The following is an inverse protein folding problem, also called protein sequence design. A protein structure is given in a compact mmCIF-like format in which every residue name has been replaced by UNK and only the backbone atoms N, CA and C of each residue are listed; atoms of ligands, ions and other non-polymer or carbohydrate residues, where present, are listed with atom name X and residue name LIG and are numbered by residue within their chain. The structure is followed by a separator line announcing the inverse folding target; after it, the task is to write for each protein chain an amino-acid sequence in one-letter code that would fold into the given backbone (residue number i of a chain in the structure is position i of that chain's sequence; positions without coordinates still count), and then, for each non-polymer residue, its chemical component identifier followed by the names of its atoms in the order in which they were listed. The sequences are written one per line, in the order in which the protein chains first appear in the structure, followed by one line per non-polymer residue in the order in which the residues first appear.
data_IF_598555196346
#
_entry.id   IF_598555196346
#
_cell.length_a   1.000
_cell.length_b   1.000
_cell.length_c   1.000
_cell.angle_alpha   90.00
_cell.angle_beta   90.00
_cell.angle_gamma   90.00
#
_symmetry.space_group_name_H-M   'P 1'
#
loop_
_entity.id
_entity.type
_entity.pdbx_description
1 polymer ?
#
# COMPACT_ATOMS: atom_id res chain seq x y z
N UNK A 1 -10.89 45.39 15.72
CA UNK A 1 -10.91 43.98 14.90
C UNK A 1 -10.39 43.27 15.09
N UNK A 2 -10.99 42.51 16.76
CA UNK A 2 -11.46 41.02 17.22
C UNK A 2 -12.53 40.61 16.43
N UNK A 3 -13.49 41.05 16.92
CA UNK A 3 -15.00 41.25 16.51
C UNK A 3 -14.96 40.68 15.08
N UNK A 4 -14.29 41.55 14.27
CA UNK A 4 -14.69 41.24 12.62
C UNK A 4 -13.55 39.91 12.25
N UNK A 5 -12.16 40.08 13.06
CA UNK A 5 -11.61 38.48 12.52
C UNK A 5 -12.81 37.42 13.12
N UNK A 6 -13.48 37.30 14.32
CA UNK A 6 -13.83 36.11 14.68
C UNK A 6 -15.23 36.17 13.53
N UNK A 7 -16.05 37.00 13.44
CA UNK A 7 -17.15 36.67 12.03
C UNK A 7 -16.46 36.21 10.93
N UNK A 8 -15.43 36.71 10.53
CA UNK A 8 -15.10 36.04 9.25
C UNK A 8 -14.76 34.70 9.50
N UNK A 9 -14.31 34.58 10.56
CA UNK A 9 -13.34 32.96 11.03
C UNK A 9 -14.74 31.74 11.12
N UNK A 10 -15.73 32.47 11.41
CA UNK A 10 -17.47 31.65 12.11
C UNK A 10 -18.13 31.20 10.66
N UNK A 11 -18.04 31.76 9.87
CA UNK A 11 -18.71 32.11 8.65
C UNK A 11 -17.77 31.37 7.49
N UNK A 12 -16.70 31.50 7.54
CA UNK A 12 -15.78 30.80 6.82
C UNK A 12 -15.89 29.15 7.43
N UNK A 13 -15.45 29.02 8.66
CA UNK A 13 -15.74 27.71 9.01
C UNK A 13 -17.47 26.97 9.32
N UNK A 14 -17.96 27.88 9.21
CA UNK A 14 -19.72 27.23 8.72
C UNK A 14 -19.88 26.88 7.09
N UNK A 15 -19.16 27.69 6.60
CA UNK A 15 -19.18 27.34 5.01
C UNK A 15 -18.25 25.96 4.62
N UNK A 16 -16.99 25.69 5.29
CA UNK A 16 -16.32 24.96 4.61
C UNK A 16 -16.90 23.80 5.37
N UNK A 17 -17.60 23.55 6.92
CA UNK A 17 -18.33 22.54 7.45
C UNK A 17 -19.93 22.18 6.44
N UNK A 18 -20.25 23.30 5.69
CA UNK A 18 -21.91 23.03 5.04
C UNK A 18 -21.12 22.40 4.08
N UNK A 19 -20.15 22.86 3.12
CA UNK A 19 -19.66 21.87 1.90
C UNK A 19 -19.03 20.78 2.03
N UNK A 20 -18.38 20.12 2.90
CA UNK A 20 -18.00 18.98 3.31
C UNK A 20 -18.90 18.39 4.11
N UNK A 21 -19.98 18.86 4.59
CA UNK A 21 -21.23 17.88 4.89
C UNK A 21 -22.27 17.50 3.30
N UNK A 22 -22.24 18.55 2.44
CA UNK A 22 -22.94 18.18 1.50
C UNK A 22 -21.87 17.33 0.14
N UNK A 23 -20.83 17.27 0.44
CA UNK A 23 -20.12 16.52 -0.43
C UNK A 23 -19.51 15.18 0.08
N UNK A 24 -19.93 14.82 1.19
CA UNK A 24 -19.24 13.35 1.93
C UNK A 24 -19.73 12.42 1.15
N UNK A 25 -20.91 12.87 1.25
CA UNK A 25 -21.72 11.63 0.93
C UNK A 25 -21.43 11.14 -0.69
N UNK A 26 -21.47 12.00 -1.65
CA UNK A 26 -21.38 11.95 -2.91
C UNK A 26 -19.92 11.50 -3.33
N UNK A 27 -18.85 11.93 -2.71
CA UNK A 27 -17.47 11.02 -2.41
C UNK A 27 -17.53 9.22 -2.20
N UNK A 28 -18.12 9.29 -0.75
CA UNK A 28 -18.38 8.24 -0.15
C UNK A 28 -18.95 7.00 -1.47
N UNK A 29 -19.79 7.40 -2.29
CA UNK A 29 -21.03 6.89 -3.72
C UNK A 29 -19.73 6.61 -4.54
N UNK A 30 -19.14 7.76 -4.82
CA UNK A 30 -18.16 7.82 -5.69
C UNK A 30 -16.49 6.51 -5.43
N UNK A 31 -16.13 6.72 -4.48
CA UNK A 31 -15.14 5.80 -3.79
C UNK A 31 -15.78 4.23 -3.68
N UNK A 32 -16.97 4.27 -3.33
CA UNK A 32 -17.73 2.62 -3.28
C UNK A 32 -17.84 1.74 -4.37
N UNK A 33 -17.92 2.98 -5.71
CA UNK A 33 -17.85 2.46 -6.93
C UNK A 33 -16.84 2.24 -7.70
N UNK A 34 -15.41 3.17 -7.47
CA UNK A 34 -14.06 2.95 -7.92
C UNK A 34 -13.88 1.70 -7.43
N UNK A 35 -13.80 1.78 -5.94
CA UNK A 35 -13.67 0.55 -6.04
C UNK A 35 -13.96 -1.00 -5.97
N UNK A 36 -15.41 -1.26 -6.44
CA UNK A 36 -16.10 -1.94 -6.75
C UNK A 36 -15.87 -2.72 -8.46
N UNK A 37 -15.21 -1.34 -9.01
CA UNK A 37 -14.77 -1.13 -10.41
C UNK A 37 -13.55 -1.82 -10.69
N UNK A 38 -12.66 -1.63 -9.51
CA UNK A 38 -11.40 -1.95 -8.92
C UNK A 38 -11.16 -3.51 -8.86
N UNK A 39 -11.70 -4.08 -7.76
CA UNK A 39 -12.24 -5.51 -7.45
C UNK A 39 -12.76 -6.14 -9.04
N UNK A 40 -13.36 -5.91 -9.52
CA UNK A 40 -13.47 -6.55 -10.66
C UNK A 40 -12.83 -6.56 -12.16
N UNK A 41 -11.70 -5.85 -11.56
CA UNK A 41 -10.48 -5.66 -12.75
C UNK A 41 -9.65 -6.75 -12.20
N UNK A 42 -9.41 -6.70 -10.52
CA UNK A 42 -7.86 -7.32 -9.90
C UNK A 42 -8.98 -9.10 -9.93
N UNK A 43 -9.82 -9.18 -9.70
CA UNK A 43 -10.52 -10.53 -9.49
C UNK A 43 -11.55 -10.64 -10.41
N UNK A 44 -12.09 -10.87 -11.72
CA UNK A 44 -12.73 -11.26 -12.67
C UNK A 44 -13.59 -12.11 -12.56
N UNK A 45 -14.88 -11.97 -12.65
CA UNK A 45 -15.89 -12.77 -13.11
C UNK A 45 -16.77 -13.51 -11.37
N UNK A 46 -16.65 -12.53 -10.69
CA UNK A 46 -17.46 -13.07 -9.13
C UNK A 46 -19.01 -12.65 -9.55
N UNK A 47 -20.14 -12.88 -8.28
CA UNK A 47 -21.22 -12.82 -8.66
C UNK A 47 -21.53 -12.04 -7.77
N UNK A 48 -20.99 -11.93 -6.50
CA UNK A 48 -21.08 -11.18 -5.12
C UNK A 48 -20.85 -9.78 -5.36
N UNK A 49 -21.37 -9.26 -3.78
CA UNK A 49 -21.05 -7.74 -4.07
C UNK A 49 -19.53 -7.21 -2.50
N UNK A 50 -18.07 -7.78 -3.09
CA UNK A 50 -17.28 -7.34 -2.54
C UNK A 50 -17.00 -6.82 -1.49
N UNK A 51 -17.43 -5.48 -2.01
CA UNK A 51 -17.06 -4.13 -1.52
C UNK A 51 -18.19 -3.54 -0.84
N UNK A 52 -19.68 -4.47 -0.28
CA UNK A 52 -20.14 -4.47 0.95
C UNK A 52 -19.92 -5.42 2.35
N UNK A 53 -19.16 -5.99 1.86
CA UNK A 53 -18.43 -6.60 3.15
C UNK A 53 -17.23 -6.80 3.39
N UNK A 54 -16.02 -5.87 3.21
CA UNK A 54 -15.02 -6.38 3.59
C UNK A 54 -14.52 -7.16 5.28
N UNK A 55 -13.96 -8.10 5.13
CA UNK A 55 -13.15 -8.70 6.24
C UNK A 55 -12.02 -7.84 6.92
N UNK A 56 -11.81 -7.71 7.79
CA UNK A 56 -10.96 -6.77 8.55
C UNK A 56 -10.01 -7.71 9.08
N UNK A 57 -8.66 -7.94 8.98
CA UNK A 57 -7.58 -8.88 9.37
C UNK A 57 -6.36 -7.90 9.54
N UNK A 58 -5.64 -8.05 10.62
CA UNK A 58 -4.52 -7.49 11.34
C UNK A 58 -3.56 -8.64 11.38
N UNK A 59 -2.68 -8.05 10.95
CA UNK A 59 -1.42 -8.62 10.30
C UNK A 59 -0.03 -7.66 10.77
N UNK A 60 1.06 -8.15 11.47
CA UNK A 60 2.16 -7.16 11.82
C UNK A 60 2.17 -5.87 12.19
N UNK A 61 0.66 -5.79 13.22
CA UNK A 61 0.38 -4.56 13.66
C UNK A 61 -0.29 -3.46 12.92
N UNK A 62 -0.56 -3.77 11.64
CA UNK A 62 -1.30 -3.23 10.34
C UNK A 62 -2.41 -3.78 9.91
N UNK A 63 -3.35 -3.00 9.94
CA UNK A 63 -4.91 -3.17 9.12
C UNK A 63 -5.45 -3.52 8.18
N UNK A 64 -5.56 -4.65 6.79
CA UNK A 64 -5.77 -4.92 5.97
C UNK A 64 -7.53 -5.31 5.89
N UNK A 65 -8.23 -4.57 4.57
CA UNK A 65 -9.19 -4.65 4.37
C UNK A 65 -8.95 -6.03 2.77
N UNK A 66 -9.75 -7.28 3.53
CA UNK A 66 -9.85 -8.38 2.33
C UNK A 66 -11.37 -8.31 1.49
N UNK A 67 -11.40 -8.50 0.26
CA UNK A 67 -13.10 -8.30 -0.17
C UNK A 67 -12.88 -9.62 -0.95
N UNK A 68 -13.49 -10.42 -0.16
CA UNK A 68 -13.80 -12.00 -1.18
C UNK A 68 -14.82 -12.43 -1.73
N UNK A 69 -14.12 -12.46 -3.34
CA UNK A 69 -14.64 -12.79 -4.28
C UNK A 69 -15.53 -14.56 -4.63
N UNK A 70 -16.88 -14.46 -4.87
CA UNK A 70 -17.55 -15.85 -5.09
C UNK A 70 -18.25 -15.52 -6.61
N UNK A 71 -18.52 -16.79 -7.25
CA UNK A 71 -18.80 -17.16 -8.43
C UNK A 71 -20.03 -18.31 -7.86
N UNK A 72 -21.54 -18.61 -7.61
CA UNK A 72 -22.26 -19.67 -7.65
C UNK A 72 -22.01 -19.91 -6.02
N UNK A 73 -22.04 -19.15 -5.47
CA UNK A 73 -21.64 -19.03 -3.94
C UNK A 73 -20.23 -19.95 -3.36
N UNK A 74 -19.07 -20.28 -4.33
CA UNK A 74 -18.19 -21.04 -4.12
C UNK A 74 -17.08 -19.64 -4.01
N UNK A 75 -15.62 -19.55 -4.06
CA UNK A 75 -14.76 -18.97 -3.49
C UNK A 75 -13.59 -18.55 -4.96
N UNK A 76 -13.48 -18.05 -5.30
CA UNK A 76 -13.12 -17.92 -7.00
C UNK A 76 -11.59 -17.16 -6.35
N UNK A 77 -11.34 -16.47 -5.23
CA UNK A 77 -10.32 -15.81 -4.75
C UNK A 77 -10.65 -14.26 -4.15
N UNK A 78 -9.77 -13.90 -3.62
CA UNK A 78 -10.09 -12.06 -2.95
C UNK A 78 -9.33 -10.96 -3.33
N UNK A 79 -9.73 -9.72 -3.56
CA UNK A 79 -8.99 -8.68 -3.51
C UNK A 79 -8.52 -8.15 -2.20
N UNK A 80 -7.31 -8.06 -1.92
CA UNK A 80 -6.97 -7.16 -0.69
C UNK A 80 -6.29 -5.70 -1.23
N UNK A 81 -6.50 -5.10 -0.19
CA UNK A 81 -6.12 -3.60 0.03
C UNK A 81 -5.08 -3.47 0.60
N UNK A 82 -3.94 -2.90 0.48
CA UNK A 82 -2.57 -2.88 1.11
C UNK A 82 -1.76 -1.26 0.81
N UNK A 83 -0.98 -0.90 1.56
CA UNK A 83 -0.53 0.23 1.55
C UNK A 83 0.49 0.11 2.04
N UNK A 84 1.89 1.27 1.45
CA UNK A 84 3.22 1.44 1.87
C UNK A 84 3.88 2.69 1.41
N UNK A 85 4.73 3.28 2.10
CA UNK A 85 5.21 4.41 2.11
C UNK A 85 6.33 4.28 0.76
N UNK A 86 6.05 4.92 -0.40
CA UNK A 86 7.14 5.36 -1.69
C UNK A 86 7.83 6.65 -1.43
N UNK A 87 8.57 7.09 -2.22
CA UNK A 87 9.12 8.10 -2.66
C UNK A 87 8.53 9.62 -2.10
N UNK A 88 7.15 9.70 -2.80
CA UNK A 88 6.49 11.04 -2.87
C UNK A 88 5.57 10.67 -1.71
N UNK A 89 5.52 9.73 -1.33
CA UNK A 89 4.18 9.55 -0.10
C UNK A 89 3.63 8.37 0.10
N UNK A 90 2.60 8.09 0.96
CA UNK A 90 2.12 6.81 0.62
C UNK A 90 1.05 6.16 -0.49
N UNK A 91 1.59 5.30 -0.62
CA UNK A 91 0.48 4.72 -2.05
C UNK A 91 -0.23 3.11 -1.75
N UNK A 92 -1.59 2.92 -2.01
CA UNK A 92 -2.27 2.25 -2.18
C UNK A 92 -2.49 0.82 -2.97
N UNK A 93 -2.90 -0.02 -3.08
CA UNK A 93 -3.11 -0.91 -3.81
C UNK A 93 -4.06 -2.25 -3.66
N UNK A 94 -4.79 -2.19 -4.23
CA UNK A 94 -5.75 -3.29 -4.31
C UNK A 94 -4.99 -4.41 -4.98
N UNK A 95 -4.89 -5.86 -4.77
CA UNK A 95 -4.04 -7.07 -5.34
C UNK A 95 -4.89 -7.63 -5.11
N UNK A 96 -5.20 -8.73 -6.70
CA UNK A 96 -6.03 -9.82 -6.42
C UNK A 96 -5.48 -10.89 -6.49
N UNK A 97 -6.17 -11.82 -5.85
CA UNK A 97 -5.18 -13.28 -5.62
C UNK A 97 -6.27 -14.65 -6.48
N UNK A 98 -5.92 -15.33 -6.50
CA UNK A 98 -6.49 -16.98 -6.70
C UNK A 98 -6.59 -17.62 -5.56
N UNK A 99 -6.98 -18.59 -5.55
CA UNK A 99 -7.50 -19.65 -4.39
C UNK A 99 -6.21 -20.18 -3.90
N UNK A 100 -5.02 -19.93 -4.90
CA UNK A 100 -4.16 -20.58 -5.10
C UNK A 100 -3.06 -19.94 -4.22
N UNK A 101 -3.28 -18.74 -4.34
CA UNK A 101 -2.38 -17.18 -3.70
C UNK A 101 -1.29 -16.37 -4.61
N UNK A 102 -1.75 -17.10 -6.36
CA UNK A 102 -1.52 -16.43 -7.45
C UNK A 102 -1.67 -14.86 -7.39
N UNK A 103 -1.35 -13.90 -7.88
CA UNK A 103 -1.87 -13.05 -7.99
C UNK A 103 -2.02 -12.56 -9.45
N UNK A 104 -3.64 -12.33 -9.64
CA UNK A 104 -4.35 -12.24 -10.72
C UNK A 104 -4.02 -11.06 -11.29
N UNK A 105 -4.17 -9.63 -11.11
CA UNK A 105 -4.01 -8.24 -11.29
C UNK A 105 -3.86 -7.27 -9.87
N UNK A 106 -3.95 -6.33 -10.65
CA UNK A 106 -3.75 -5.07 -9.44
C UNK A 106 -4.08 -4.21 -10.05
N UNK A 107 -4.67 -3.26 -8.76
CA UNK A 107 -5.27 -1.90 -8.86
C UNK A 107 -4.43 -0.95 -8.28
N UNK A 108 -3.79 0.49 -8.50
CA UNK A 108 -3.39 1.37 -8.01
C UNK A 108 -4.13 2.13 -7.18
N UNK A 109 -4.56 1.97 -6.20
CA UNK A 109 -5.76 2.93 -5.44
C UNK A 109 -6.05 4.86 -5.25
N UNK A 110 -4.72 5.01 -5.05
CA UNK A 110 -3.98 5.87 -4.35
C UNK A 110 -2.53 5.95 -4.46
N UNK A 111 -1.90 7.15 -4.79
CA UNK A 111 -0.59 7.50 -4.80
C UNK A 111 -0.56 9.19 -4.91
N UNK A 112 1.04 9.53 -3.91
CA UNK A 112 1.44 10.65 -3.76
C UNK A 112 2.53 11.18 -4.96
N UNK A 113 2.98 9.77 -5.69
CA UNK A 113 4.65 9.38 -6.64
C UNK A 113 4.31 10.78 -7.49
N UNK A 114 5.80 10.86 -8.26
CA UNK A 114 6.24 11.93 -9.23
C UNK A 114 5.19 11.57 -10.81
N UNK A 115 4.52 12.47 -11.20
CA UNK A 115 3.99 12.11 -12.33
C UNK A 115 5.40 11.66 -13.51
N UNK A 116 5.18 10.74 -14.15
CA UNK A 116 5.95 10.33 -15.27
C UNK A 116 7.02 9.67 -14.67
N UNK A 117 6.97 9.19 -13.66
CA UNK A 117 8.27 8.67 -12.17
C UNK A 117 7.67 7.40 -11.98
N UNK A 118 7.60 7.69 -10.66
CA UNK A 118 7.00 6.59 -9.48
C UNK A 118 4.97 6.29 -9.96
N UNK A 119 4.73 7.31 -10.41
CA UNK A 119 3.38 7.10 -11.01
C UNK A 119 3.12 5.67 -12.45
N UNK A 120 4.13 5.46 -12.45
CA UNK A 120 4.22 4.51 -13.89
C UNK A 120 3.99 3.02 -12.85
N UNK A 121 3.79 2.98 -11.60
CA UNK A 121 3.43 1.95 -10.73
C UNK A 121 2.42 1.06 -10.92
N UNK A 122 1.57 2.22 -11.75
CA UNK A 122 -0.11 1.48 -11.77
C UNK A 122 0.13 0.75 -13.02
N UNK A 123 0.83 0.62 -14.41
CA UNK A 123 1.32 -0.09 -15.45
C UNK A 123 1.89 -1.21 -15.41
N UNK A 124 3.60 -0.83 -14.49
CA UNK A 124 4.98 -1.07 -14.72
C UNK A 124 4.90 -2.51 -14.72
N UNK A 125 3.66 -2.79 -13.18
CA UNK A 125 3.83 -4.20 -13.11
C UNK A 125 2.66 -5.29 -13.23
N UNK A 126 1.94 -4.43 -14.60
CA UNK A 126 0.75 -5.42 -14.93
C UNK A 126 1.32 -6.23 -16.07
N UNK A 127 0.25 -7.31 -16.32
CA UNK A 127 0.88 -8.11 -17.38
C UNK A 127 1.81 -8.13 -18.57
N UNK A 128 2.78 -8.79 -19.14
CA UNK A 128 3.23 -8.49 -20.36
C UNK A 128 4.21 -6.84 -19.80
N UNK A 129 4.40 -6.53 -19.08
CA UNK A 129 5.12 -5.22 -18.44
C UNK A 129 6.45 -5.67 -17.99
N UNK A 130 7.22 -4.65 -18.14
CA UNK A 130 8.83 -5.34 -17.72
C UNK A 130 8.71 -5.47 -16.29
N UNK A 131 8.19 -5.36 -15.39
CA UNK A 131 7.88 -5.55 -13.76
C UNK A 131 7.06 -6.53 -13.54
N UNK A 132 6.02 -6.95 -14.85
CA UNK A 132 4.96 -7.95 -14.34
C UNK A 132 4.99 -9.07 -13.02
N UNK A 133 3.59 -8.80 -12.11
CA UNK A 133 3.85 -9.55 -11.42
C UNK A 133 2.86 -10.48 -11.67
N UNK A 134 2.34 -10.60 -12.37
CA UNK A 134 1.12 -11.50 -12.65
C UNK A 134 1.27 -12.59 -12.75
N UNK A 135 0.15 -13.99 -12.26
CA UNK A 135 0.77 -15.66 -12.33
C UNK A 135 1.65 -15.76 -11.40
N UNK A 136 2.44 -14.69 -10.62
CA UNK A 136 3.37 -15.08 -9.71
C UNK A 136 2.47 -15.37 -7.98
N UNK A 137 3.53 -16.56 -7.16
CA UNK A 137 3.12 -16.31 -5.94
C UNK A 137 4.19 -15.80 -4.63
N UNK A 138 3.32 -14.70 -3.99
CA UNK A 138 4.33 -13.85 -2.82
C UNK A 138 5.06 -15.21 -1.55
N UNK A 139 4.08 -16.31 -1.40
CA UNK A 139 4.41 -17.13 -0.57
C UNK A 139 5.66 -18.45 -0.99
N UNK A 140 5.93 -18.67 -2.21
CA UNK A 140 7.01 -18.69 -2.98
C UNK A 140 7.99 -18.14 -2.77
N UNK A 141 8.13 -16.97 -3.12
CA UNK A 141 9.54 -15.95 -3.18
C UNK A 141 9.11 -14.95 -2.75
N UNK A 142 9.64 -13.85 -1.79
CA UNK A 142 8.60 -12.71 -1.46
C UNK A 142 9.14 -11.71 -2.97
N UNK A 143 8.32 -10.89 -3.79
CA UNK A 143 8.75 -9.73 -4.25
C UNK A 143 9.74 -9.08 -4.39
N UNK A 144 10.88 -9.42 -4.66
CA UNK A 144 11.84 -8.13 -4.65
C UNK A 144 12.40 -7.58 -5.80
N UNK A 145 12.84 -6.58 -5.65
CA UNK A 145 13.43 -5.72 -7.33
C UNK A 145 14.78 -6.36 -7.19
N UNK A 146 14.99 -6.14 -8.99
CA UNK A 146 16.42 -7.47 -9.53
C UNK A 146 17.55 -6.24 -8.78
N UNK A 147 17.60 -5.54 -8.64
CA UNK A 147 18.57 -4.50 -8.35
C UNK A 147 18.99 -4.91 -6.48
N UNK A 148 18.06 -5.59 -5.96
CA UNK A 148 17.77 -6.39 -4.31
C UNK A 148 18.25 -7.98 -4.53
N UNK A 149 18.66 -8.43 -5.73
CA UNK A 149 18.59 -9.40 -6.17
C UNK A 149 16.89 -10.36 -6.53
N UNK A 150 16.21 -9.63 -6.72
CA UNK A 150 15.20 -10.34 -7.17
C UNK A 150 14.56 -10.65 -8.27
N UNK A 151 13.16 -10.66 -8.87
CA UNK A 151 13.23 -11.26 -10.21
C UNK A 151 12.75 -9.80 -10.65
N UNK A 152 12.32 -9.10 -10.41
CA UNK A 152 11.03 -7.69 -10.64
C UNK A 152 11.83 -6.28 -11.29
N UNK A 153 11.54 -6.37 -12.18
CA UNK A 153 12.20 -5.14 -13.13
C UNK A 153 11.71 -3.81 -12.16
N UNK A 154 12.35 -2.95 -11.55
CA UNK A 154 12.52 -2.19 -10.63
C UNK A 154 11.89 -0.75 -12.16
N UNK A 155 11.32 0.32 -12.00
CA UNK A 155 10.38 1.17 -12.70
C UNK A 155 12.13 2.56 -12.25
N UNK A 156 12.55 2.59 -14.01
CA UNK A 156 13.73 3.25 -14.11
C UNK A 156 13.77 4.76 -13.31
N UNK A 157 14.53 5.09 -12.46
CA UNK A 157 14.37 6.37 -11.88
C UNK A 157 13.39 6.51 -10.92
N UNK A 158 12.69 5.12 -10.01
CA UNK A 158 12.06 5.21 -9.29
C UNK A 158 11.75 4.30 -8.67
N UNK A 159 12.92 3.42 -8.27
CA UNK A 159 13.68 1.58 -7.26
C UNK A 159 12.89 1.73 -5.87
N UNK A 160 13.12 3.21 -5.03
CA UNK A 160 11.89 3.31 -4.23
C UNK A 160 10.56 3.22 -3.83
N UNK A 161 9.82 3.56 -5.06
CA UNK A 161 8.34 3.22 -5.29
C UNK A 161 8.27 2.40 -5.66
N UNK A 162 9.53 1.48 -6.66
CA UNK A 162 9.05 -0.14 -6.79
C UNK A 162 9.14 -1.05 -5.77
N UNK A 163 10.45 -0.74 -4.89
CA UNK A 163 10.37 -1.13 -3.22
C UNK A 163 9.05 -1.19 -2.45
N UNK A 164 8.45 0.30 -2.47
CA UNK A 164 7.62 0.07 -1.72
C UNK A 164 6.15 -0.52 -2.66
N UNK A 165 5.89 -0.41 -3.21
CA UNK A 165 4.66 -1.12 -4.38
C UNK A 165 5.01 -2.58 -4.02
N UNK A 166 6.49 -3.50 -4.32
CA UNK A 166 6.30 -4.75 -4.29
C UNK A 166 5.75 -5.60 -2.33
N UNK A 167 6.78 -4.28 -1.76
CA UNK A 167 6.16 -4.21 0.13
C UNK A 167 5.02 -4.53 0.32
N UNK A 168 4.27 -3.68 -0.46
CA UNK A 168 2.71 -3.49 -0.28
C UNK A 168 1.66 -4.87 -0.87
N UNK A 169 2.35 -5.15 -1.77
CA UNK A 169 1.26 -6.64 -2.44
C UNK A 169 2.47 -8.32 -1.79
N UNK A 170 3.60 -7.99 -0.81
CA UNK A 170 3.90 -8.79 -0.16
C UNK A 170 3.01 -8.99 0.73
N UNK A 171 3.15 -7.87 1.73
CA UNK A 171 1.91 -7.20 3.13
C UNK A 171 0.58 -7.62 2.45
N UNK A 172 0.02 -7.52 1.21
CA UNK A 172 -1.37 -7.87 1.09
C UNK A 172 -1.23 -9.60 0.88
N UNK A 173 -0.38 -10.42 0.31
CA UNK A 173 -0.53 -11.48 0.65
C UNK A 173 -0.43 -12.23 1.89
N UNK A 174 0.69 -11.84 2.75
CA UNK A 174 0.52 -11.74 3.91
C UNK A 174 -0.99 -11.65 4.59
N UNK A 175 -1.59 -10.51 4.46
CA UNK A 175 -3.11 -10.60 5.15
C UNK A 175 -4.09 -11.58 4.49
N UNK A 176 -3.65 -11.61 2.82
CA UNK A 176 -4.59 -13.02 2.34
C UNK A 176 -4.47 -14.52 2.74
N UNK A 177 -2.79 -15.03 3.09
CA UNK A 177 -3.04 -15.96 3.77
C UNK A 177 -3.02 -16.06 5.77
N UNK A 178 -2.97 -14.78 5.99
CA UNK A 178 -2.74 -14.40 7.09
C UNK A 178 -1.77 -15.35 7.96
N UNK A 179 -0.74 -15.11 7.10
CA UNK A 179 1.15 -15.41 7.33
C UNK A 179 1.98 -14.52 7.04
N UNK A 180 2.98 -14.40 7.92
CA UNK A 180 4.32 -13.56 7.95
C UNK A 180 4.94 -13.63 6.83
N UNK A 181 4.75 -12.99 5.67
CA UNK A 181 6.13 -13.10 4.63
C UNK A 181 7.10 -11.53 5.51
N UNK A 182 8.07 -12.36 5.22
CA UNK A 182 9.35 -11.20 5.67
C UNK A 182 10.37 -11.00 4.26
N UNK A 183 9.27 -10.05 3.88
CA UNK A 183 9.81 -8.79 3.03
C UNK A 183 11.26 -8.12 3.68
N UNK A 184 11.77 -8.34 2.97
CA UNK A 184 13.19 -7.88 2.92
C UNK A 184 13.27 -7.26 2.11
N UNK A 185 12.37 -6.08 1.32
CA UNK A 185 12.14 -4.90 0.71
C UNK A 185 12.74 -4.00 1.19
N UNK A 186 14.22 -3.27 0.90
CA UNK A 186 14.92 -2.33 1.95
C UNK A 186 13.78 -0.98 1.49
N UNK A 187 12.99 -0.74 1.78
CA UNK A 187 11.94 0.83 1.63
C UNK A 187 12.52 1.03 3.26
N UNK A 188 12.43 0.30 4.19
CA UNK A 188 11.98 0.48 5.62
C UNK A 188 13.66 0.32 6.32
N UNK A 189 13.99 0.28 5.58
CA UNK A 189 15.76 0.08 6.94
C UNK A 189 16.74 1.09 6.64
N UNK A 190 16.34 2.46 6.40
CA UNK A 190 16.76 3.67 6.36
C UNK A 190 16.43 4.47 7.66
N UNK A 191 15.56 3.94 8.63
CA UNK A 191 15.30 4.94 9.72
C UNK A 191 15.37 4.10 10.63
N UNK A 192 16.47 2.83 10.74
CA UNK A 192 16.97 2.31 12.41
C UNK A 192 18.50 2.39 12.28
N UNK A 193 19.00 2.70 10.80
CA UNK A 193 20.27 2.88 11.14
C UNK A 193 21.14 4.31 11.42
N UNK A 194 20.20 5.68 11.54
CA UNK A 194 20.10 6.75 12.06
C UNK A 194 20.98 6.73 14.06
N UNK A 195 19.84 5.92 14.71
CA UNK A 195 19.96 6.05 15.80
C UNK A 195 20.93 4.62 16.46
N UNK A 196 21.82 4.30 15.67
CA UNK A 196 22.76 3.02 16.76
C UNK A 196 24.52 3.57 16.23
N UNK A 197 24.36 4.87 15.60
CA UNK A 197 25.47 5.51 15.80
C UNK A 197 26.10 6.76 16.46
N UNK A 198 24.74 7.24 17.17
CA UNK A 198 25.26 7.80 18.36
C UNK A 198 25.68 7.75 19.62
N UNK A 199 25.28 6.46 19.69
CA UNK A 199 25.28 5.54 21.29
C UNK A 199 26.77 5.04 21.25
N UNK A 200 27.62 5.01 20.64
CA UNK A 200 29.29 4.04 20.46
C UNK A 200 30.20 5.77 21.03
N UNK A 201 30.37 6.73 21.01
CA UNK A 201 30.98 7.78 20.97
C UNK A 201 31.46 8.49 22.47
N UNK A 202 30.83 8.08 23.68
CA UNK A 202 30.13 8.64 24.66
C UNK A 202 31.32 7.79 25.88
N UNK A 203 31.87 6.64 25.62
CA UNK A 203 32.93 5.45 26.82
C UNK A 203 34.02 5.28 26.35
N UNK A 204 34.69 6.12 26.03
CA UNK A 204 36.40 6.06 26.62
C UNK A 204 37.08 7.40 26.70
N UNK A 205 36.88 8.20 27.52
CA UNK A 205 37.97 8.91 28.40
C UNK A 205 37.58 8.39 30.08
N UNK A 206 38.04 7.64 30.95
CA UNK A 206 38.58 7.77 31.88
C UNK A 206 39.32 6.63 32.15
N UNK A 207 40.65 6.14 32.03
CA UNK A 207 41.70 5.95 33.15
C UNK A 207 42.99 5.62 32.85
N UNK A 208 43.82 6.60 32.80
CA UNK A 208 45.03 6.52 32.84
C UNK A 208 45.26 7.75 33.67
N UNK A 209 45.81 7.02 35.22
CA UNK A 209 46.43 7.48 36.26
C UNK A 209 46.83 6.94 37.46
N UNK A 210 47.99 6.04 37.74
CA UNK A 210 48.54 5.74 39.19
C UNK A 210 48.94 3.99 38.80
N UNK A 211 50.17 3.92 38.36
CA UNK A 211 50.91 3.33 39.47
C UNK A 211 52.43 3.09 38.70
#
# INVERSE_FOLDING_TARGET
MALALTGFSVVAGGLLGWVNDVTAEPIAQANAKTLSDAIAVVVPGFDNNPAEAPETVEVNGATYKIYKATKGGEPIGAAVESSANGFGGALTVLVGFDNDGNIIDYSLLSHAETPGLGSKAADWFKKGAKGDITGKNPGEAALTVSKDGGQIDAITASTITSRAFLLAVNNAYAAYKNQYVDGASGATTQAEEADAETAVAADNSTNVENN
#
